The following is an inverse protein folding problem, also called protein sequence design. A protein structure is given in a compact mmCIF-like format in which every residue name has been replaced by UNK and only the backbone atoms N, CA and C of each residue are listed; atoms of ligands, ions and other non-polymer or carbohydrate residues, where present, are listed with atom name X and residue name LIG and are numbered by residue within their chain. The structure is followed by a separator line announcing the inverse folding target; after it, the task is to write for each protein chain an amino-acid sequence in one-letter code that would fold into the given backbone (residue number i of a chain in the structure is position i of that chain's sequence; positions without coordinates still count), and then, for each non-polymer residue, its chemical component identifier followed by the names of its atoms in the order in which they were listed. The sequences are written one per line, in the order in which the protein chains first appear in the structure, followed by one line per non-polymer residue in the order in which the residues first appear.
data_IF_890750012568
#
_entry.id   IF_890750012568
#
_cell.length_a   1.000
_cell.length_b   1.000
_cell.length_c   1.000
_cell.angle_alpha   90.00
_cell.angle_beta   90.00
_cell.angle_gamma   90.00
#
_symmetry.space_group_name_H-M   'P 1'
#
loop_
_entity.id
_entity.type
_entity.pdbx_description
1 polymer ?
#
# COMPACT_ATOMS: atom_id res chain seq x y z
N UNK A 1 -62.85 8.99 51.07
CA UNK A 1 -62.50 7.86 51.58
C UNK A 1 -62.10 7.19 49.50
N UNK A 2 -61.28 7.54 49.13
CA UNK A 2 -61.17 7.13 47.81
C UNK A 2 -60.10 6.05 47.63
N UNK A 3 -60.38 5.03 48.33
CA UNK A 3 -59.78 3.70 47.54
C UNK A 3 -59.29 3.46 46.21
N UNK A 4 -58.21 3.75 45.87
CA UNK A 4 -57.80 3.60 44.44
C UNK A 4 -57.11 2.37 44.24
N UNK A 5 -58.21 1.20 44.46
CA UNK A 5 -57.25 -0.50 43.61
C UNK A 5 -56.57 -0.17 42.58
N UNK A 6 -55.02 -0.32 42.28
CA UNK A 6 -54.45 -0.86 41.29
C UNK A 6 -54.89 -1.89 40.48
N UNK A 7 -55.19 -1.29 38.88
CA UNK A 7 -55.67 -2.61 38.28
C UNK A 7 -54.55 -3.46 38.18
N UNK A 8 -54.43 -4.89 38.58
CA UNK A 8 -53.83 -5.84 37.68
C UNK A 8 -53.52 -5.81 36.37
N UNK A 9 -52.64 -5.93 35.90
CA UNK A 9 -52.13 -6.15 34.61
C UNK A 9 -52.25 -7.79 34.47
N UNK A 10 -53.58 -8.44 33.97
CA UNK A 10 -53.37 -9.48 33.19
C UNK A 10 -52.75 -9.54 31.76
N UNK A 11 -51.63 -9.78 31.67
CA UNK A 11 -50.97 -9.75 30.45
C UNK A 11 -51.79 -10.78 29.65
N UNK A 12 -52.03 -10.46 28.77
CA UNK A 12 -52.94 -11.23 27.69
C UNK A 12 -51.98 -12.40 27.44
N UNK A 13 -52.56 -13.50 26.39
CA UNK A 13 -51.64 -14.74 26.10
C UNK A 13 -50.90 -14.00 24.67
N UNK A 14 -49.84 -14.43 24.69
CA UNK A 14 -48.94 -14.14 24.13
C UNK A 14 -49.44 -15.14 22.94
N UNK A 15 -49.63 -14.75 21.62
CA UNK A 15 -50.41 -15.59 19.94
C UNK A 15 -48.86 -16.12 19.79
N UNK A 16 -48.23 -17.22 20.19
CA UNK A 16 -47.15 -17.84 19.43
C UNK A 16 -47.84 -18.54 18.10
N UNK A 17 -48.38 -18.16 17.20
CA UNK A 17 -48.52 -18.82 15.95
C UNK A 17 -47.78 -18.53 15.58
N UNK A 18 -46.93 -19.98 15.05
CA UNK A 18 -45.90 -20.28 14.01
C UNK A 18 -46.80 -20.36 12.21
N UNK A 19 -46.23 -19.89 11.46
CA UNK A 19 -46.79 -19.69 10.15
C UNK A 19 -46.62 -21.36 10.02
N UNK A 20 -47.76 -21.65 9.57
CA UNK A 20 -48.52 -23.01 9.33
C UNK A 20 -47.76 -22.76 7.83
N UNK A 21 -46.88 -24.44 7.71
CA UNK A 21 -46.07 -24.41 6.31
C UNK A 21 -47.00 -25.43 5.30
N UNK A 22 -48.08 -24.82 4.95
CA UNK A 22 -48.95 -25.32 3.87
C UNK A 22 -47.81 -25.96 2.83
N UNK A 23 -47.33 -27.07 2.56
CA UNK A 23 -47.15 -28.00 1.91
C UNK A 23 -48.12 -28.05 0.57
N UNK A 24 -47.86 -26.58 -0.35
CA UNK A 24 -48.51 -26.48 -1.49
C UNK A 24 -47.54 -27.02 -2.81
N UNK A 25 -47.16 -28.42 -2.59
CA UNK A 25 -46.40 -28.69 -4.03
C UNK A 25 -45.88 -27.70 -5.30
N UNK A 26 -45.40 -26.18 -5.49
CA UNK A 26 -45.82 -26.17 -6.78
C UNK A 26 -44.09 -27.29 -7.07
N UNK A 27 -44.28 -28.32 -8.50
CA UNK A 27 -42.84 -28.87 -8.66
C UNK A 27 -41.77 -27.64 -9.29
N UNK A 28 -41.15 -27.22 -8.40
CA UNK A 28 -39.74 -27.34 -9.02
C UNK A 28 -39.49 -28.59 -9.41
N UNK A 29 -39.34 -28.73 -10.67
CA UNK A 29 -38.61 -29.72 -11.97
C UNK A 29 -37.28 -29.79 -11.30
N UNK A 30 -36.55 -30.62 -11.17
CA UNK A 30 -35.57 -30.93 -10.74
C UNK A 30 -34.57 -30.09 -11.57
N UNK A 31 -34.13 -28.68 -10.84
CA UNK A 31 -32.75 -27.86 -11.60
C UNK A 31 -32.11 -28.64 -11.24
N UNK A 32 -31.37 -29.38 -12.49
CA UNK A 32 -30.31 -29.84 -12.40
C UNK A 32 -29.20 -29.20 -11.88
N UNK A 33 -29.25 -29.60 -10.50
CA UNK A 33 -27.64 -28.93 -9.55
C UNK A 33 -26.69 -30.08 -10.47
N UNK A 34 -26.19 -29.46 -11.63
CA UNK A 34 -24.55 -30.06 -12.07
C UNK A 34 -24.20 -29.79 -10.66
N UNK A 35 -23.66 -31.02 -9.91
CA UNK A 35 -22.59 -30.93 -9.26
C UNK A 35 -21.58 -30.58 -9.84
N UNK A 36 -20.67 -29.18 -9.41
CA UNK A 36 -19.78 -28.71 -9.94
C UNK A 36 -19.25 -28.96 -8.82
N UNK A 37 -18.24 -29.64 -9.38
CA UNK A 37 -16.97 -30.50 -8.21
C UNK A 37 -16.56 -28.95 -7.90
N UNK A 38 -15.98 -28.99 -6.77
CA UNK A 38 -16.00 -27.80 -5.84
C UNK A 38 -14.02 -27.67 -5.92
N UNK A 39 -14.37 -27.80 -7.37
CA UNK A 39 -12.85 -27.45 -7.80
C UNK A 39 -12.37 -25.82 -7.51
N UNK A 40 -11.76 -25.82 -6.32
CA UNK A 40 -10.90 -24.21 -6.17
C UNK A 40 -10.14 -23.93 -7.59
N UNK A 41 -10.62 -22.72 -7.95
CA UNK A 41 -9.99 -21.94 -9.42
C UNK A 41 -8.43 -22.30 -9.05
N UNK A 42 -7.98 -22.77 -10.24
CA UNK A 42 -6.73 -23.23 -10.25
C UNK A 42 -5.66 -21.77 -10.65
N UNK A 43 -6.19 -20.77 -10.52
CA UNK A 43 -5.45 -19.45 -10.13
C UNK A 43 -5.71 -18.97 -8.43
N UNK A 44 -6.81 -19.10 -7.60
CA UNK A 44 -6.59 -19.26 -6.60
C UNK A 44 -5.35 -20.02 -5.63
N UNK A 45 -5.39 -21.08 -6.21
CA UNK A 45 -4.56 -22.17 -5.57
C UNK A 45 -3.48 -22.39 -5.86
N UNK A 46 -2.81 -21.21 -6.92
CA UNK A 46 -1.61 -20.59 -7.02
C UNK A 46 -1.40 -19.55 -6.11
N UNK A 47 -2.42 -18.72 -5.41
CA UNK A 47 -1.90 -17.49 -4.56
C UNK A 47 -1.66 -18.21 -3.04
N UNK A 48 -2.65 -19.48 -2.84
CA UNK A 48 -2.35 -20.15 -2.08
C UNK A 48 -1.01 -20.79 -1.55
N UNK A 49 -0.48 -21.59 -2.83
CA UNK A 49 0.84 -21.87 -2.83
C UNK A 49 2.04 -20.78 -2.43
N UNK A 50 1.66 -19.83 -3.24
CA UNK A 50 2.42 -18.76 -3.02
C UNK A 50 2.63 -17.78 -1.94
N UNK A 51 1.64 -18.22 -0.77
CA UNK A 51 1.80 -17.97 0.43
C UNK A 51 1.83 -18.98 1.06
N UNK A 52 1.82 -20.23 0.92
CA UNK A 52 2.75 -21.06 2.10
C UNK A 52 4.25 -20.95 1.34
N UNK A 53 4.71 -20.49 0.43
CA UNK A 53 5.84 -20.34 -0.57
C UNK A 53 5.93 -22.44 -1.00
N UNK A 54 4.99 -22.80 -1.68
CA UNK A 54 5.45 -24.35 -2.30
C UNK A 54 6.00 -24.42 -3.43
N UNK A 55 7.21 -23.77 -3.75
CA UNK A 55 7.43 -23.75 -5.26
C UNK A 55 7.33 -24.94 -5.89
N UNK A 56 6.89 -25.87 -5.88
CA UNK A 56 6.36 -27.48 -6.51
C UNK A 56 5.30 -27.59 -7.40
N UNK A 57 4.65 -27.06 -6.22
CA UNK A 57 2.94 -27.01 -6.67
C UNK A 57 2.76 -25.79 -7.43
N UNK A 58 3.33 -24.24 -7.07
CA UNK A 58 3.91 -23.62 -8.44
C UNK A 58 3.76 -23.92 -9.72
N UNK A 59 4.87 -24.56 -9.91
CA UNK A 59 5.69 -24.99 -10.95
C UNK A 59 4.90 -26.45 -11.94
N UNK A 60 4.13 -27.01 -10.86
CA UNK A 60 3.01 -27.90 -11.24
C UNK A 60 1.83 -27.67 -11.76
N UNK A 61 1.21 -25.73 -11.24
CA UNK A 61 0.44 -25.19 -11.77
C UNK A 61 0.71 -24.51 -12.71
N UNK A 62 1.70 -24.01 -13.18
CA UNK A 62 1.95 -23.47 -14.01
C UNK A 62 2.62 -23.89 -15.69
N UNK A 63 2.93 -25.65 -15.31
CA UNK A 63 2.58 -26.35 -16.37
C UNK A 63 1.54 -26.63 -16.85
N UNK A 64 0.11 -26.41 -16.10
CA UNK A 64 -1.01 -27.32 -16.45
C UNK A 64 -1.42 -26.23 -17.05
N UNK A 65 -0.88 -25.08 -17.13
CA UNK A 65 -1.25 -23.81 -18.08
C UNK A 65 -1.94 -23.14 -17.45
N UNK A 66 -2.08 -23.02 -16.16
CA UNK A 66 -2.48 -21.72 -15.38
C UNK A 66 -2.02 -20.76 -15.92
N UNK A 67 -2.71 -19.51 -15.69
CA UNK A 67 -2.16 -17.97 -15.82
C UNK A 67 -1.35 -17.75 -14.45
N UNK A 68 0.21 -17.16 -15.19
CA UNK A 68 0.46 -16.53 -13.92
C UNK A 68 0.21 -15.20 -13.10
N UNK A 69 -0.76 -14.75 -14.41
CA UNK A 69 -1.33 -13.47 -13.79
C UNK A 69 -2.94 -12.95 -13.30
N UNK A 70 -3.17 -14.44 -12.85
CA UNK A 70 -4.60 -14.75 -12.18
C UNK A 70 -4.53 -13.36 -10.91
N UNK A 71 -5.60 -12.88 -10.92
CA UNK A 71 -6.20 -11.76 -9.96
C UNK A 71 -7.54 -12.20 -9.32
N UNK A 72 -7.54 -12.19 -7.74
CA UNK A 72 -8.78 -12.03 -7.06
C UNK A 72 -9.52 -10.85 -7.04
N UNK A 73 -10.83 -11.20 -6.09
CA UNK A 73 -11.55 -10.03 -6.49
C UNK A 73 -11.40 -8.69 -6.31
N UNK A 74 -9.90 -8.60 -5.77
CA UNK A 74 -9.67 -7.44 -5.00
C UNK A 74 -8.60 -7.25 -5.58
N UNK A 75 -8.00 -7.85 -6.95
CA UNK A 75 -7.08 -7.51 -8.47
C UNK A 75 -5.71 -7.59 -7.56
N UNK A 76 -5.37 -8.60 -6.32
CA UNK A 76 -4.30 -8.82 -5.81
C UNK A 76 -4.39 -9.96 -6.89
N UNK A 77 -2.82 -9.91 -7.39
CA UNK A 77 -2.43 -11.31 -7.77
C UNK A 77 -1.53 -12.36 -7.11
N UNK A 78 -1.12 -13.60 -7.38
CA UNK A 78 -0.06 -14.26 -6.51
C UNK A 78 1.33 -13.86 -6.59
N UNK A 79 1.77 -12.59 -7.29
CA UNK A 79 2.81 -11.83 -7.17
C UNK A 79 2.65 -10.98 -6.07
N UNK A 80 1.66 -10.63 -5.65
CA UNK A 80 1.04 -9.43 -4.14
C UNK A 80 1.63 -10.57 -3.22
N UNK A 81 0.94 -11.81 -3.04
CA UNK A 81 0.88 -12.33 -2.00
C UNK A 81 2.12 -13.27 -1.56
N UNK A 82 2.88 -13.09 -2.92
CA UNK A 82 4.16 -13.61 -2.50
C UNK A 82 5.14 -12.32 -1.99
N UNK A 83 4.98 -11.73 -2.03
CA UNK A 83 5.90 -10.38 -1.85
C UNK A 83 4.95 -9.21 -0.39
N UNK A 84 4.48 -9.77 0.07
CA UNK A 84 4.08 -9.58 0.98
C UNK A 84 4.33 -10.38 2.36
N UNK A 85 4.36 -11.90 1.82
CA UNK A 85 5.05 -12.77 2.53
C UNK A 85 6.55 -13.24 2.53
N UNK A 86 7.49 -12.20 1.58
CA UNK A 86 8.70 -12.21 1.10
C UNK A 86 9.60 -13.29 1.02
N UNK A 87 8.93 -13.99 -0.10
CA UNK A 87 8.69 -15.33 -0.54
C UNK A 87 9.76 -14.80 -1.83
N UNK A 88 11.32 -15.01 -1.82
CA UNK A 88 12.23 -14.46 -3.24
C UNK A 88 12.03 -15.31 -3.91
N UNK A 89 12.33 -16.83 -3.84
CA UNK A 89 12.18 -18.12 -4.45
C UNK A 89 10.81 -18.15 -5.47
N UNK A 90 9.78 -17.33 -4.85
CA UNK A 90 8.46 -17.83 -5.42
C UNK A 90 8.12 -16.58 -6.12
N UNK A 91 8.88 -15.46 -5.82
CA UNK A 91 9.18 -14.33 -6.87
C UNK A 91 10.23 -14.53 -8.13
N UNK A 92 10.98 -15.00 -8.02
CA UNK A 92 11.42 -15.51 -8.84
C UNK A 92 11.17 -16.18 -9.92
N UNK A 93 10.14 -17.05 -9.39
CA UNK A 93 9.47 -18.37 -10.19
C UNK A 93 8.58 -17.45 -11.06
N UNK A 94 7.46 -16.50 -10.03
CA UNK A 94 6.66 -15.97 -11.57
C UNK A 94 7.30 -15.13 -11.93
N UNK A 95 8.12 -14.26 -11.70
CA UNK A 95 8.29 -13.61 -12.45
C UNK A 95 9.18 -14.40 -13.85
N UNK A 96 10.04 -15.70 -13.73
CA UNK A 96 10.19 -16.00 -15.13
C UNK A 96 9.34 -16.67 -15.83
N UNK A 97 8.19 -16.85 -15.05
CA UNK A 97 6.91 -17.22 -16.25
C UNK A 97 6.33 -16.10 -16.52
N UNK A 98 6.46 -14.91 -16.67
CA UNK A 98 5.84 -13.87 -17.26
C UNK A 98 4.99 -13.09 -16.51
N UNK A 99 5.18 -13.20 -15.09
CA UNK A 99 3.76 -12.69 -13.97
C UNK A 99 4.74 -10.97 -14.23
N UNK A 100 3.27 -9.89 -14.59
CA UNK A 100 3.14 -8.65 -14.27
C UNK A 100 3.47 -7.88 -13.18
N UNK A 101 5.00 -6.96 -13.21
CA UNK A 101 5.65 -6.56 -12.07
C UNK A 101 4.69 -5.06 -11.42
N UNK A 102 4.40 -4.57 -12.39
CA UNK A 102 3.31 -3.38 -11.80
C UNK A 102 1.59 -3.50 -11.92
N UNK A 103 1.37 -4.50 -11.69
CA UNK A 103 0.19 -4.96 -11.76
C UNK A 103 -0.40 -3.93 -10.51
N UNK A 104 -1.53 -3.32 -10.35
CA UNK A 104 -1.90 -2.70 -9.46
C UNK A 104 -3.24 -3.09 -8.53
N UNK A 105 -4.07 -3.47 -7.52
CA UNK A 105 -4.96 -3.94 -6.86
C UNK A 105 -5.58 -2.76 -6.71
N UNK A 106 -6.90 -3.04 -5.80
CA UNK A 106 -8.32 -2.79 -5.58
C UNK A 106 -8.01 -0.91 -5.26
N UNK A 107 -7.05 -0.93 -3.97
CA UNK A 107 -6.18 -0.07 -3.42
C UNK A 107 -5.40 0.86 -3.85
N UNK A 108 -4.56 0.40 -5.17
CA UNK A 108 -3.51 1.21 -5.86
C UNK A 108 -2.16 0.80 -5.25
N UNK A 109 -1.69 -0.30 -4.76
CA UNK A 109 -0.56 -1.06 -4.20
C UNK A 109 -0.52 -2.14 -5.39
N UNK A 110 0.95 -2.12 -5.28
CA UNK A 110 1.70 -2.69 -6.56
C UNK A 110 2.65 -3.48 -5.29
N UNK A 111 2.93 -5.19 -6.18
CA UNK A 111 3.47 -5.89 -5.37
C UNK A 111 4.89 -5.69 -5.11
N UNK A 112 5.84 -4.48 -5.19
CA UNK A 112 6.36 -4.00 -4.73
C UNK A 112 6.12 -2.70 -3.57
N UNK A 113 5.23 -1.90 -3.54
CA UNK A 113 4.62 -1.53 -2.24
C UNK A 113 4.39 -2.43 -0.95
N UNK A 114 3.72 -3.67 -1.48
CA UNK A 114 3.31 -4.44 -0.66
C UNK A 114 4.80 -4.93 -0.11
N UNK A 115 5.45 -5.25 -0.75
CA UNK A 115 7.54 -5.63 -0.21
C UNK A 115 7.75 -4.55 0.69
N UNK A 116 7.83 -3.33 0.36
CA UNK A 116 8.12 -2.81 1.50
C UNK A 116 7.55 -2.21 2.49
N UNK A 117 5.97 -2.39 2.70
CA UNK A 117 5.38 -2.21 3.60
C UNK A 117 5.20 -3.11 4.89
N UNK A 118 5.44 -4.67 4.24
CA UNK A 118 5.82 -5.42 5.09
C UNK A 118 7.14 -5.57 4.77
N UNK A 119 8.39 -4.66 5.10
CA UNK A 119 9.97 -5.00 5.16
C UNK A 119 10.75 -5.96 4.31
N UNK A 120 10.10 -6.21 3.28
CA UNK A 120 11.27 -7.47 2.52
C UNK A 120 11.82 -7.09 2.16
N UNK A 121 13.36 -6.63 2.68
CA UNK A 121 13.72 -6.18 1.49
C UNK A 121 15.02 -6.76 0.50
N UNK A 122 14.60 -8.27 0.80
CA UNK A 122 15.29 -9.17 -0.53
C UNK A 122 14.69 -8.70 -1.87
N UNK A 123 13.50 -9.22 -1.62
CA UNK A 123 11.87 -8.78 -2.66
C UNK A 123 12.17 -7.97 -3.33
N UNK A 124 12.13 -6.56 -1.86
CA UNK A 124 12.22 -5.44 -2.56
C UNK A 124 13.28 -5.20 -3.89
N UNK A 125 14.79 -5.88 -3.49
CA UNK A 125 15.72 -5.71 -4.44
C UNK A 125 15.66 -6.20 -6.07
N UNK A 126 15.06 -7.13 -5.22
CA UNK A 126 14.67 -8.78 -6.68
C UNK A 126 13.59 -7.70 -7.59
N UNK A 127 12.70 -7.18 -7.21
CA UNK A 127 11.21 -6.38 -8.19
C UNK A 127 11.61 -5.15 -8.80
N UNK A 128 12.93 -4.74 -7.82
CA UNK A 128 13.52 -3.34 -8.52
C UNK A 128 14.32 -3.68 -9.80
N UNK A 129 15.18 -4.97 -9.46
CA UNK A 129 16.12 -5.76 -10.47
C UNK A 129 15.22 -5.72 -11.98
N UNK A 130 13.83 -6.25 -12.02
CA UNK A 130 12.88 -6.20 -13.02
C UNK A 130 12.20 -5.27 -12.93
N UNK A 131 12.71 -3.87 -12.69
CA UNK A 131 11.68 -3.49 -13.12
C UNK A 131 10.77 -2.04 -12.63
N UNK A 132 10.18 -3.01 -10.94
CA UNK A 132 9.30 -2.52 -11.03
C UNK A 132 9.49 -0.97 -10.33
N UNK A 133 8.00 -0.27 -10.62
CA UNK A 133 8.13 1.21 -10.29
C UNK A 133 7.75 1.46 -8.56
N UNK A 134 8.87 2.28 -8.20
CA UNK A 134 8.63 2.36 -6.69
C UNK A 134 7.52 3.01 -6.95
N UNK A 135 6.12 3.21 -5.78
CA UNK A 135 4.65 3.67 -5.55
C UNK A 135 5.56 5.46 -5.10
N UNK A 136 5.84 6.14 -6.41
CA UNK A 136 5.69 7.69 -6.52
C UNK A 136 4.53 7.97 -5.62
N UNK A 137 3.96 7.97 -4.62
CA UNK A 137 3.22 8.87 -4.31
C UNK A 137 3.17 10.22 -4.74
N UNK A 138 1.84 10.62 -5.76
CA UNK A 138 2.50 11.98 -5.91
C UNK A 138 2.01 12.83 -4.28
N UNK A 139 2.96 13.34 -4.03
CA UNK A 139 3.39 14.48 -3.11
C UNK A 139 2.52 15.45 -4.33
N UNK A 140 1.15 15.38 -3.96
CA UNK A 140 0.35 16.48 -4.33
C UNK A 140 0.64 17.71 -4.10
N UNK A 141 1.35 18.46 -3.92
CA UNK A 141 1.44 20.01 -3.48
C UNK A 141 0.92 20.51 -4.51
N UNK A 142 -0.53 20.96 -4.21
CA UNK A 142 -0.66 22.11 -5.40
C UNK A 142 -0.62 23.39 -5.15
N UNK A 143 0.19 23.66 -4.12
CA UNK A 143 0.55 25.14 -3.80
C UNK A 143 2.40 24.95 -3.18
N UNK A 144 3.13 24.42 -3.87
CA UNK A 144 4.31 24.27 -3.60
C UNK A 144 4.40 26.01 -3.06
N UNK A 145 4.58 26.57 -1.59
CA UNK A 145 5.25 28.12 -1.63
C UNK A 145 5.99 28.36 -2.37
N UNK A 146 5.79 29.08 -3.16
CA UNK A 146 6.89 30.18 -4.29
C UNK A 146 6.56 30.66 -2.81
N UNK A 147 8.50 30.74 -2.32
CA UNK A 147 8.83 31.63 -1.43
C UNK A 147 8.99 32.75 -2.50
N UNK A 148 8.00 34.07 -2.04
CA UNK A 148 8.23 35.07 -2.49
C UNK A 148 9.71 35.27 -2.64
N UNK A 149 10.64 35.52 -3.62
CA UNK A 149 11.93 36.14 -3.63
C UNK A 149 12.03 37.05 -2.99
N UNK A 150 11.81 38.01 -1.91
CA UNK A 150 11.46 39.15 -0.38
C UNK A 150 13.46 39.12 -1.01
N UNK A 151 14.01 39.67 -1.65
CA UNK A 151 15.07 40.50 -2.01
C UNK A 151 15.32 41.01 -0.74
N UNK A 152 16.21 41.01 -0.13
CA UNK A 152 16.55 41.41 0.73
C UNK A 152 17.47 42.60 0.57
N UNK A 153 16.97 44.21 0.43
CA UNK A 153 17.79 45.25 0.23
C UNK A 153 18.44 45.55 1.16
N UNK A 154 20.13 44.97 0.62
CA UNK A 154 21.10 44.97 1.86
C UNK A 154 20.97 46.82 2.67
N UNK A 155 20.10 47.83 1.83
CA UNK A 155 20.17 49.26 2.38
C UNK A 155 19.19 49.16 3.47
N UNK A 156 18.28 48.28 3.40
CA UNK A 156 17.41 48.16 4.47
C UNK A 156 17.29 47.14 5.78
N UNK A 157 18.75 46.86 5.73
CA UNK A 157 19.07 45.61 6.73
C UNK A 157 19.95 46.67 7.99
N UNK A 158 19.00 48.01 8.66
CA UNK A 158 19.55 48.50 9.81
C UNK A 158 20.11 47.75 10.70
N UNK A 159 21.52 47.20 10.69
CA UNK A 159 21.77 46.57 11.98
C UNK A 159 22.17 47.76 13.24
N UNK A 160 21.73 48.81 13.04
CA UNK A 160 22.10 49.79 14.09
C UNK A 160 21.12 49.58 15.41
N UNK A 161 20.02 48.70 15.64
CA UNK A 161 19.14 48.47 16.50
C UNK A 161 19.47 46.95 17.12
N UNK A 162 20.50 46.09 16.73
CA UNK A 162 21.11 44.91 16.71
C UNK A 162 21.61 44.68 17.94
N UNK A 163 20.82 44.97 19.23
CA UNK A 163 22.36 44.71 20.24
C UNK A 163 22.85 43.10 20.80
N UNK A 164 24.16 43.68 20.17
CA UNK A 164 24.38 42.42 21.03
C UNK A 164 25.20 41.00 20.24
N UNK A 165 24.94 40.80 18.83
CA UNK A 165 25.36 39.85 18.02
C UNK A 165 26.42 39.53 17.90
N UNK A 166 27.09 41.14 17.76
CA UNK A 166 28.74 40.73 16.96
C UNK A 166 29.62 41.12 18.50
N UNK A 167 29.32 40.33 19.29
CA UNK A 167 30.83 39.99 20.19
C UNK A 167 31.59 38.52 19.50
N UNK A 168 31.81 38.63 18.31
CA UNK A 168 32.79 38.06 18.28
C UNK A 168 34.02 38.12 18.36
N UNK A 169 34.57 37.70 19.33
CA UNK A 169 36.42 37.79 19.87
C UNK A 169 37.00 37.91 18.15
N UNK A 170 37.64 38.77 18.28
CA UNK A 170 39.39 38.95 17.18
C UNK A 170 40.24 38.33 17.53
N UNK A 171 39.85 36.94 17.66
CA UNK A 171 40.96 35.80 17.87
C UNK A 171 40.84 34.77 16.89
N UNK A 172 40.36 34.57 16.04
CA UNK A 172 40.17 32.86 15.15
C UNK A 172 41.34 33.65 14.27
N UNK A 173 42.35 32.67 13.82
CA UNK A 173 43.61 33.04 12.92
C UNK A 173 43.36 32.58 11.42
N UNK A 174 42.17 32.66 11.27
CA UNK A 174 41.89 31.79 9.61
C UNK A 174 41.22 33.12 8.27
N UNK A 175 41.30 34.12 8.82
CA UNK A 175 42.08 34.97 7.98
C UNK A 175 43.26 35.72 7.32
N UNK A 176 44.19 34.79 6.48
CA UNK A 176 44.99 35.86 5.04
C UNK A 176 45.84 34.55 4.64
N UNK A 177 45.23 33.65 3.75
CA UNK A 177 45.80 32.41 2.78
C UNK A 177 44.95 32.85 1.91
N UNK A 178 44.09 33.04 1.25
CA UNK A 178 43.17 33.36 0.27
C UNK A 178 42.90 34.19 -0.83
N UNK A 179 43.38 35.43 -0.72
CA UNK A 179 43.44 36.81 -1.75
C UNK A 179 44.39 37.68 -2.24
N UNK A 180 45.53 36.57 -1.85
CA UNK A 180 46.83 37.67 -2.08
C UNK A 180 47.90 36.83 -3.47
N UNK A 181 47.47 35.87 -4.12
CA UNK A 181 48.19 35.24 -4.62
C UNK A 181 48.46 35.59 -6.55
N UNK A 182 46.40 36.04 -6.49
CA UNK A 182 46.08 36.54 -8.27
C UNK A 182 46.12 37.61 -8.14
N UNK A 183 47.30 38.39 -8.32
CA UNK A 183 47.58 39.84 -8.89
C UNK A 183 48.87 39.80 -9.04
N UNK A 184 49.37 39.06 -10.01
CA UNK A 184 50.76 39.54 -10.73
C UNK A 184 50.28 39.96 -12.06
N UNK A 185 49.97 40.80 -12.07
CA UNK A 185 49.94 41.59 -13.80
C UNK A 185 49.50 42.91 -13.65
N UNK A 186 50.43 43.63 -14.46
CA UNK A 186 50.52 44.94 -14.58
C UNK A 186 51.45 45.55 -13.61
N UNK A 187 52.10 46.65 -14.26
CA UNK A 187 53.22 47.51 -15.09
C UNK A 187 54.22 47.97 -14.64
N UNK A 188 55.39 48.12 -14.91
CA UNK A 188 56.58 49.51 -15.11
C UNK A 188 56.36 49.61 -13.53
#
# INVERSE_FOLDING_TARGET
MESKSQSRFSLGRQSSLAPENDAGGRGLDPVDYEEVEAGIDSGIRLMYSANEGDLEGIKELLESGTGANFHDIDGRTALHVAACQGRKDVVELLLGNGALVNVEDRWGSTPLADAIHYKNNDVVKLLESHGARLPMAPMHVQNAREIPEYEINPKEIDFSNSVGITKVKPNCHITAQLLKHNSRFLLI
#
